data_IF_902292902110
#
_entry.id   IF_902292902110
#
_cell.length_a   1.000
_cell.length_b   1.000
_cell.length_c   1.000
_cell.angle_alpha   90.00
_cell.angle_beta   90.00
_cell.angle_gamma   90.00
#
_symmetry.space_group_name_H-M   'P 1'
#
loop_
_entity.id
_entity.type
_entity.pdbx_description
1 polymer ?
#
# COMPACT_ATOMS: atom_id res chain seq x y z
N UNK A 1 -26.30 -4.00 14.24
CA UNK A 1 -25.14 -3.39 14.86
C UNK A 1 -25.07 -1.81 14.65
N UNK A 2 -26.13 -0.87 14.23
CA UNK A 2 -26.52 0.16 14.26
C UNK A 2 -27.78 0.30 14.91
N UNK A 3 -28.08 1.40 15.66
CA UNK A 3 -29.11 2.18 16.35
C UNK A 3 -29.66 3.11 15.65
N UNK A 4 -30.41 3.06 15.19
CA UNK A 4 -31.34 4.77 14.47
C UNK A 4 -31.52 5.68 15.32
N UNK A 5 -31.12 6.77 14.84
CA UNK A 5 -30.92 8.33 15.39
C UNK A 5 -31.24 9.44 14.88
N UNK A 6 -32.35 10.41 15.43
CA UNK A 6 -33.13 11.08 15.00
C UNK A 6 -32.30 12.52 15.14
N UNK A 7 -31.87 13.02 14.05
CA UNK A 7 -30.88 14.41 14.13
C UNK A 7 -31.70 15.69 14.97
N UNK A 8 -33.19 15.79 14.64
CA UNK A 8 -33.53 16.44 15.65
C UNK A 8 -33.79 16.04 17.01
N UNK A 9 -33.33 15.33 17.78
CA UNK A 9 -33.30 14.59 18.88
C UNK A 9 -31.95 15.06 20.06
N UNK A 10 -30.97 15.24 18.88
CA UNK A 10 -29.64 15.76 19.58
C UNK A 10 -30.03 17.12 20.44
N UNK A 11 -28.89 17.27 21.60
CA UNK A 11 -28.97 18.10 22.37
C UNK A 11 -28.72 19.88 21.56
N UNK A 12 -29.17 20.84 21.77
CA UNK A 12 -28.69 21.80 21.21
C UNK A 12 -27.21 22.48 21.44
N UNK A 13 -27.18 22.19 19.78
CA UNK A 13 -25.56 22.95 19.25
C UNK A 13 -24.87 21.46 19.05
N UNK A 14 -25.27 20.37 19.25
CA UNK A 14 -24.24 18.83 19.07
C UNK A 14 -25.44 18.91 17.73
N UNK A 15 -24.31 18.57 16.54
CA UNK A 15 -24.46 17.82 15.43
C UNK A 15 -23.49 16.52 15.41
N UNK A 16 -24.48 15.29 15.19
CA UNK A 16 -23.80 13.97 14.96
C UNK A 16 -23.39 13.91 13.56
N UNK A 17 -22.42 13.90 12.98
CA UNK A 17 -22.16 13.75 11.54
C UNK A 17 -21.82 12.35 11.47
N UNK A 18 -21.38 12.13 9.67
CA UNK A 18 -21.21 10.78 9.28
C UNK A 18 -19.81 11.20 9.18
N UNK A 19 -19.39 10.20 9.78
CA UNK A 19 -17.97 9.91 9.41
C UNK A 19 -17.19 10.12 8.27
N UNK A 20 -17.72 9.36 7.34
CA UNK A 20 -17.53 9.53 5.68
C UNK A 20 -17.82 10.72 4.96
N UNK A 21 -18.93 11.58 5.15
CA UNK A 21 -19.23 12.01 4.17
C UNK A 21 -19.54 13.70 4.94
N UNK A 22 -19.40 13.85 6.34
CA UNK A 22 -19.97 14.83 7.31
C UNK A 22 -21.25 15.71 7.06
N UNK A 23 -22.36 14.59 6.48
CA UNK A 23 -23.88 14.78 6.79
C UNK A 23 -24.17 14.40 7.93
N UNK A 24 -25.84 14.96 8.16
CA UNK A 24 -26.19 14.34 9.14
C UNK A 24 -26.49 13.39 9.62
N UNK A 25 -26.20 12.58 10.45
CA UNK A 25 -26.11 10.98 10.54
C UNK A 25 -27.73 10.44 11.20
N UNK A 26 -27.89 9.52 10.37
CA UNK A 26 -29.28 9.13 11.33
C UNK A 26 -29.02 7.52 11.60
N UNK A 27 -27.91 6.99 11.69
CA UNK A 27 -27.33 5.91 12.43
C UNK A 27 -26.29 6.16 13.34
N UNK A 28 -25.91 4.91 14.56
CA UNK A 28 -24.70 5.40 15.44
C UNK A 28 -24.24 3.83 15.54
N UNK A 29 -23.04 3.22 15.43
CA UNK A 29 -22.64 2.18 15.72
C UNK A 29 -23.26 1.59 17.44
N UNK A 30 -23.99 0.71 17.31
CA UNK A 30 -24.13 0.19 18.80
C UNK A 30 -23.16 -0.46 19.99
N UNK A 31 -21.77 -1.05 19.44
CA UNK A 31 -21.08 -1.24 19.80
C UNK A 31 -19.77 0.19 20.45
N UNK A 32 -19.27 1.01 19.71
CA UNK A 32 -18.56 1.99 20.15
C UNK A 32 -19.32 3.11 20.96
N UNK A 33 -20.56 3.13 20.26
CA UNK A 33 -21.34 4.86 20.72
C UNK A 33 -20.69 6.13 20.08
N UNK A 34 -19.73 6.36 19.68
CA UNK A 34 -18.88 7.29 19.39
C UNK A 34 -19.05 7.50 17.32
N UNK A 35 -19.43 6.45 16.70
CA UNK A 35 -19.03 6.67 15.22
C UNK A 35 -20.81 6.31 14.67
N UNK A 36 -20.90 7.56 13.67
CA UNK A 36 -21.91 7.95 12.82
C UNK A 36 -22.19 7.84 11.82
N UNK A 37 -23.22 7.79 10.72
CA UNK A 37 -23.18 7.19 9.58
C UNK A 37 -24.83 8.01 9.13
N UNK A 38 -24.56 8.29 7.83
CA UNK A 38 -25.94 8.87 7.34
C UNK A 38 -27.07 8.00 6.97
N UNK A 39 -26.49 6.73 6.23
CA UNK A 39 -26.85 5.90 5.32
C UNK A 39 -26.09 4.68 5.90
N UNK A 40 -26.94 3.36 5.23
CA UNK A 40 -26.37 2.00 5.94
C UNK A 40 -24.99 1.93 4.06
N UNK A 41 -25.05 2.38 3.79
CA UNK A 41 -23.88 2.63 2.50
C UNK A 41 -22.46 3.11 3.05
N UNK A 42 -22.69 3.83 3.87
CA UNK A 42 -21.96 4.39 4.63
C UNK A 42 -21.25 3.36 5.74
N UNK A 43 -22.01 2.94 6.42
CA UNK A 43 -22.32 2.38 7.56
C UNK A 43 -21.31 0.71 6.97
N UNK A 44 -21.72 0.44 6.06
CA UNK A 44 -21.07 -0.79 5.60
C UNK A 44 -19.58 -0.47 4.86
N UNK A 45 -19.68 0.73 4.21
CA UNK A 45 -18.14 0.87 3.25
C UNK A 45 -17.00 1.33 4.52
N UNK A 46 -17.28 1.75 6.06
CA UNK A 46 -16.97 2.07 7.12
C UNK A 46 -16.19 0.69 7.42
N UNK A 47 -17.67 -0.29 7.84
CA UNK A 47 -16.64 -1.69 8.55
C UNK A 47 -16.24 -2.39 7.23
N UNK A 48 -16.57 -2.79 5.95
CA UNK A 48 -15.26 -3.25 5.45
C UNK A 48 -14.03 -2.42 5.21
N UNK A 49 -13.69 -0.99 5.69
CA UNK A 49 -12.71 -0.71 5.46
C UNK A 49 -11.73 -0.60 6.72
N UNK A 50 -12.26 -0.38 7.58
CA UNK A 50 -11.26 -0.36 8.95
C UNK A 50 -12.44 -0.32 10.34
N UNK A 51 -13.76 -0.11 10.37
CA UNK A 51 -14.51 0.14 11.67
C UNK A 51 -14.64 -1.39 12.23
N UNK A 52 -14.48 -2.57 11.66
CA UNK A 52 -14.57 -3.62 12.40
C UNK A 52 -13.38 -3.95 13.21
N UNK A 53 -12.25 -3.69 12.76
CA UNK A 53 -10.70 -3.41 13.61
C UNK A 53 -10.82 -2.71 14.54
N UNK A 54 -11.46 -1.09 14.38
CA UNK A 54 -11.07 0.07 15.03
C UNK A 54 -12.35 0.05 15.91
N UNK A 55 -13.22 -0.63 16.01
CA UNK A 55 -14.31 -0.28 17.19
C UNK A 55 -14.25 -1.02 18.25
N UNK A 56 -13.33 -2.18 18.42
CA UNK A 56 -12.57 -2.07 19.94
C UNK A 56 -12.17 -1.46 20.62
N UNK A 57 -11.25 -0.86 19.29
CA UNK A 57 -9.99 0.29 20.43
C UNK A 57 -10.77 1.58 20.57
N UNK A 58 -11.46 2.22 19.86
CA UNK A 58 -12.58 3.18 20.10
C UNK A 58 -13.92 2.75 21.32
N UNK A 59 -14.21 1.96 21.66
CA UNK A 59 -14.60 1.78 23.22
C UNK A 59 -13.29 1.77 23.99
N UNK A 60 -12.81 1.10 24.09
CA UNK A 60 -11.40 1.51 25.04
C UNK A 60 -11.14 2.40 25.59
N UNK A 61 -10.51 3.15 24.59
CA UNK A 61 -10.28 4.80 24.46
C UNK A 61 -11.26 5.64 25.29
N UNK A 62 -12.77 5.42 25.03
CA UNK A 62 -13.47 6.07 25.42
C UNK A 62 -14.14 5.51 26.75
N UNK A 63 -13.23 4.96 27.14
CA UNK A 63 -13.97 4.28 28.95
C UNK A 63 -13.47 5.68 29.53
N UNK A 64 -14.79 5.98 30.77
CA UNK A 64 -14.80 6.85 32.01
C UNK A 64 -13.12 7.10 32.66
N UNK A 65 -12.62 8.23 32.89
CA UNK A 65 -11.49 8.18 33.80
C UNK A 65 -12.19 7.97 34.84
N UNK A 66 -11.26 6.51 35.73
CA UNK A 66 -11.21 6.22 36.98
C UNK A 66 -11.35 7.34 37.98
N UNK A 67 -12.17 7.73 38.84
CA UNK A 67 -12.48 8.37 40.23
C UNK A 67 -10.94 7.97 41.08
N UNK A 68 -9.62 8.03 40.40
CA UNK A 68 -8.87 7.49 41.25
C UNK A 68 -8.00 8.81 41.68
N UNK A 69 -6.37 8.75 42.09
CA UNK A 69 -5.48 9.94 42.40
C UNK A 69 -5.26 9.93 41.06
N UNK A 70 -4.24 11.40 41.46
CA UNK A 70 -3.84 12.19 39.87
C UNK A 70 -2.31 11.51 39.44
N UNK A 71 -2.45 10.18 39.78
CA UNK A 71 -1.33 9.06 39.91
C UNK A 71 -1.66 8.23 38.50
N UNK A 72 -3.35 7.94 39.31
CA UNK A 72 -4.10 7.10 38.70
C UNK A 72 -4.61 7.58 37.33
N UNK A 73 -4.49 8.75 37.11
CA UNK A 73 -5.22 9.31 36.22
C UNK A 73 -4.50 10.07 34.70
N UNK A 74 -3.18 10.15 35.57
CA UNK A 74 -1.53 10.11 34.46
C UNK A 74 -1.93 8.72 33.58
N UNK A 75 -1.49 7.95 34.55
CA UNK A 75 -1.48 6.50 33.66
C UNK A 75 -2.60 6.36 32.97
N UNK A 76 -4.04 6.90 33.42
CA UNK A 76 -5.28 6.62 32.21
C UNK A 76 -4.38 7.23 30.78
N UNK A 77 -4.58 8.11 31.32
CA UNK A 77 -3.96 9.55 30.13
C UNK A 77 -2.86 8.98 29.26
N UNK A 78 -1.53 8.03 29.84
CA UNK A 78 -0.93 7.84 29.05
C UNK A 78 -1.17 6.43 27.99
N UNK A 79 -2.03 5.74 29.10
CA UNK A 79 -2.52 4.19 27.97
C UNK A 79 -3.70 4.77 26.96
N UNK A 80 -4.46 5.69 27.54
CA UNK A 80 -5.71 6.53 25.94
C UNK A 80 -4.67 6.80 25.13
N UNK A 81 -3.60 7.71 25.59
CA UNK A 81 -2.84 8.00 24.21
C UNK A 81 -1.65 7.06 23.19
N UNK A 82 -1.15 5.69 24.24
CA UNK A 82 -0.98 4.53 23.58
C UNK A 82 -1.83 3.94 22.60
N UNK A 83 -2.98 4.08 23.21
CA UNK A 83 -4.37 3.03 22.09
C UNK A 83 -4.78 4.12 20.71
N UNK A 84 -4.67 5.37 20.89
CA UNK A 84 -5.24 6.02 20.54
C UNK A 84 -3.74 6.19 19.18
N UNK A 85 -2.71 6.30 19.17
CA UNK A 85 -1.63 5.84 18.58
C UNK A 85 -1.34 4.82 17.53
N UNK A 86 -1.72 3.49 18.43
CA UNK A 86 -2.31 1.92 18.09
C UNK A 86 -3.77 2.24 16.89
N UNK A 87 -4.42 3.12 17.29
CA UNK A 87 -5.86 3.36 16.20
C UNK A 87 -5.03 4.53 15.19
N UNK A 88 -4.07 4.83 15.28
CA UNK A 88 -3.74 5.53 13.81
C UNK A 88 -2.87 4.76 13.31
N UNK A 89 -2.07 3.96 13.94
CA UNK A 89 -1.33 3.00 12.67
C UNK A 89 -1.91 2.30 11.87
N UNK A 90 -2.86 1.68 13.01
CA UNK A 90 -3.59 0.67 12.38
C UNK A 90 -4.54 1.11 10.88
N UNK A 91 -4.90 2.39 11.37
CA UNK A 91 -5.80 2.95 10.05
C UNK A 91 -4.75 3.29 9.38
N UNK A 92 -3.91 3.64 8.98
CA UNK A 92 -2.75 4.41 8.33
C UNK A 92 -2.44 2.67 7.60
N UNK A 93 -1.97 1.44 8.29
CA UNK A 93 -1.54 0.72 7.07
C UNK A 93 -2.99 -0.03 6.36
N UNK A 94 -4.21 0.12 6.88
CA UNK A 94 -5.55 -0.55 6.10
C UNK A 94 -5.96 0.65 4.97
N UNK A 95 -5.39 1.77 5.34
CA UNK A 95 -5.59 2.57 3.77
C UNK A 95 -4.47 2.14 3.45
N UNK A 96 -3.38 2.01 3.30
CA UNK A 96 -2.39 1.63 2.08
C UNK A 96 -2.66 0.51 2.05
N UNK A 97 -3.40 -0.71 2.79
CA UNK A 97 -3.45 -1.94 2.11
C UNK A 97 -4.70 -1.67 0.71
N UNK A 98 -5.57 -0.85 0.84
CA UNK A 98 -6.29 -0.55 0.25
C UNK A 98 -6.04 -0.04 -1.02
N UNK A 99 -5.22 0.85 -0.89
CA UNK A 99 -4.40 1.67 -2.14
C UNK A 99 -3.80 0.78 -2.80
N UNK A 100 -2.71 -0.37 -2.12
CA UNK A 100 -2.20 -1.40 -3.07
C UNK A 100 -2.58 -2.46 -3.85
N UNK A 101 -4.34 -2.59 -3.36
CA UNK A 101 -5.48 -3.54 -3.70
C UNK A 101 -6.17 -2.46 -4.67
N UNK A 102 -5.83 -1.40 -5.41
CA UNK A 102 -6.55 -0.26 -6.15
C UNK A 102 -7.88 -0.01 -5.33
N UNK A 103 -8.51 -0.53 -4.47
CA UNK A 103 -9.57 -0.48 -4.15
C UNK A 103 -9.84 1.02 -3.14
N UNK A 104 -10.30 1.93 -4.32
CA UNK A 104 -10.20 3.24 -3.62
C UNK A 104 -11.26 3.57 -2.82
N UNK A 105 -12.37 3.20 -3.08
CA UNK A 105 -13.13 3.59 -2.50
C UNK A 105 -12.95 3.38 -0.93
N UNK A 106 -12.74 1.79 -0.45
CA UNK A 106 -12.39 1.55 0.49
C UNK A 106 -10.94 2.10 1.28
N UNK A 107 -10.76 3.01 0.58
CA UNK A 107 -9.19 3.78 0.91
C UNK A 107 -9.82 4.68 2.09
N UNK A 108 -11.08 4.99 1.24
CA UNK A 108 -11.99 6.48 1.68
C UNK A 108 -11.73 6.40 3.94
N UNK A 109 -12.54 5.36 4.03
CA UNK A 109 -12.79 5.64 5.57
C UNK A 109 -11.65 5.55 6.76
N UNK A 110 -11.17 4.49 6.07
CA UNK A 110 -9.65 4.11 7.07
C UNK A 110 -8.66 5.27 7.11
N UNK A 111 -8.43 6.18 5.94
CA UNK A 111 -7.95 7.31 5.70
C UNK A 111 -8.27 8.65 6.46
N UNK A 112 -9.65 8.83 5.99
CA UNK A 112 -10.65 9.88 7.09
C UNK A 112 -10.14 9.43 8.40
N UNK A 113 -10.52 8.28 8.97
CA UNK A 113 -10.23 7.82 10.46
C UNK A 113 -8.88 8.40 10.84
N UNK A 114 -8.10 7.82 10.04
CA UNK A 114 -6.41 8.30 10.43
C UNK A 114 -6.08 9.64 10.27
N UNK A 115 -6.95 10.45 9.40
CA UNK A 115 -6.48 11.58 9.47
C UNK A 115 -7.59 12.46 10.74
N UNK A 116 -8.64 12.43 11.27
CA UNK A 116 -8.84 12.50 12.48
C UNK A 116 -8.68 12.40 13.65
N UNK A 117 -7.62 11.07 13.93
CA UNK A 117 -6.92 10.77 14.83
C UNK A 117 -5.43 11.65 14.90
N UNK A 118 -4.77 11.88 13.75
CA UNK A 118 -3.97 12.52 13.55
C UNK A 118 -4.08 13.97 14.04
N UNK A 119 -5.05 14.96 13.76
CA UNK A 119 -5.44 16.02 14.16
C UNK A 119 -5.59 15.93 15.78
N UNK A 120 -6.25 14.75 16.29
CA UNK A 120 -6.52 15.14 17.15
C UNK A 120 -5.42 14.70 18.41
N UNK A 121 -3.99 13.92 18.33
CA UNK A 121 -2.83 13.91 18.73
C UNK A 121 -2.07 14.71 18.73
N UNK A 122 -1.80 15.13 17.73
CA UNK A 122 -0.96 16.18 16.73
C UNK A 122 -1.25 17.51 16.41
N UNK A 123 -2.27 17.59 16.19
CA UNK A 123 -2.49 18.76 15.88
C UNK A 123 -2.77 19.15 14.74
N UNK A 124 -3.46 20.12 14.15
CA UNK A 124 -4.04 20.46 12.40
C UNK A 124 -3.13 20.94 11.37
N UNK A 125 -2.13 21.20 11.62
CA UNK A 125 -0.42 21.56 11.03
C UNK A 125 0.38 21.06 11.12
N UNK A 126 0.57 19.44 11.35
CA UNK A 126 1.96 19.25 11.64
C UNK A 126 2.55 18.47 10.72
N UNK A 127 3.78 17.51 10.69
CA UNK A 127 4.14 17.06 9.63
C UNK A 127 3.51 15.39 9.54
N UNK A 128 3.05 14.92 10.53
CA UNK A 128 2.43 13.95 10.89
C UNK A 128 1.17 13.70 10.07
N UNK A 129 0.54 15.23 9.54
CA UNK A 129 -1.25 14.51 8.82
C UNK A 129 -0.57 14.67 7.36
N UNK A 130 0.73 15.05 6.70
CA UNK A 130 0.89 14.79 5.61
C UNK A 130 0.56 13.53 4.75
N UNK A 131 0.69 12.12 5.67
CA UNK A 131 0.61 10.88 4.85
C UNK A 131 -0.92 10.80 4.47
N UNK A 132 -1.92 11.60 5.51
CA UNK A 132 -2.92 11.27 5.56
C UNK A 132 -3.69 11.95 4.71
N UNK A 133 -3.73 12.97 4.03
CA UNK A 133 -3.45 13.94 2.71
C UNK A 133 -3.58 13.23 1.89
N UNK A 134 -1.97 12.62 2.00
CA UNK A 134 -1.47 11.38 1.03
C UNK A 134 -2.28 10.58 0.01
N UNK A 135 -2.68 9.76 0.97
CA UNK A 135 -4.14 8.53 1.06
C UNK A 135 -5.45 9.12 0.21
N UNK A 136 -5.80 9.66 0.88
CA UNK A 136 -7.01 10.50 0.47
C UNK A 136 -6.71 11.41 -0.86
N UNK A 137 -5.71 11.77 -1.08
CA UNK A 137 -5.57 12.19 -2.51
C UNK A 137 -5.28 10.88 -3.60
N UNK A 138 -4.64 10.02 -3.20
CA UNK A 138 -4.54 8.72 -3.88
C UNK A 138 -6.14 7.96 -3.96
N UNK A 139 -6.80 7.98 -2.72
CA UNK A 139 -7.94 7.26 -2.91
C UNK A 139 -8.85 8.32 -4.30
N UNK A 140 -9.03 9.76 -3.98
CA UNK A 140 -9.34 10.25 -5.25
C UNK A 140 -8.88 11.01 -6.28
N UNK A 141 -7.95 10.37 -6.52
CA UNK A 141 -7.40 10.43 -8.24
C UNK A 141 -7.69 8.66 -8.63
N UNK A 142 -7.91 7.90 -7.82
CA UNK A 142 -8.08 6.32 -8.30
C UNK A 142 -9.99 6.48 -8.15
N UNK A 143 -10.48 7.42 -7.67
CA UNK A 143 -12.01 7.43 -7.84
C UNK A 143 -12.21 8.07 -8.85
N UNK A 144 -11.25 8.85 -9.83
CA UNK A 144 -11.45 10.39 -10.29
C UNK A 144 -12.03 11.26 -10.10
N UNK A 145 -12.17 11.36 -8.87
CA UNK A 145 -12.47 12.83 -8.34
C UNK A 145 -11.22 13.50 -8.13
N UNK A 146 -10.60 14.06 -9.29
CA UNK A 146 -9.18 15.18 -9.09
C UNK A 146 -9.63 16.69 -8.74
N UNK A 147 -10.35 17.55 -8.77
CA UNK A 147 -10.79 18.09 -7.85
C UNK A 147 -10.65 18.09 -6.30
N UNK A 148 -10.93 16.92 -5.67
CA UNK A 148 -11.22 16.70 -4.61
C UNK A 148 -9.55 16.43 -4.14
N UNK A 149 -8.45 15.31 -5.06
CA UNK A 149 -7.38 15.09 -4.61
C UNK A 149 -6.47 16.42 -4.91
N UNK A 150 -6.97 17.49 -5.96
CA UNK A 150 -6.20 18.59 -5.64
C UNK A 150 -6.06 19.41 -4.44
N UNK A 151 -7.19 19.37 -3.73
CA UNK A 151 -7.50 20.16 -2.36
C UNK A 151 -6.72 19.58 -1.28
N UNK A 152 -7.08 18.31 -1.75
CA UNK A 152 -5.73 17.77 -0.55
C UNK A 152 -4.66 17.64 -0.47
N UNK A 153 -3.78 17.42 -2.27
CA UNK A 153 -2.74 17.70 -2.51
C UNK A 153 -2.05 19.18 -1.68
N UNK A 154 -2.90 20.41 -1.76
CA UNK A 154 -2.81 21.55 -1.74
C UNK A 154 -2.55 21.46 -0.20
N UNK A 155 -3.23 20.77 1.19
CA UNK A 155 -3.13 21.12 2.24
C UNK A 155 -1.47 20.36 2.33
N UNK A 156 -1.42 18.99 1.90
CA UNK A 156 0.11 18.46 1.82
C UNK A 156 1.03 18.94 1.68
N UNK A 157 0.85 20.17 0.90
CA UNK A 157 2.17 20.92 0.10
C UNK A 157 1.81 21.94 1.38
N UNK A 158 1.24 22.59 1.26
CA UNK A 158 1.38 23.64 2.57
C UNK A 158 1.47 23.16 4.05
N UNK A 159 1.51 22.36 4.45
CA UNK A 159 1.94 21.79 5.64
C UNK A 159 3.93 21.76 5.27
N UNK A 160 3.87 21.04 4.24
CA UNK A 160 5.53 20.49 3.94
C UNK A 160 6.36 21.87 3.71
N UNK A 161 5.58 22.73 2.78
CA UNK A 161 6.15 24.32 3.12
C UNK A 161 6.37 24.95 4.42
N UNK A 162 5.70 24.10 5.24
CA UNK A 162 5.91 25.56 6.75
C UNK A 162 6.60 24.55 7.53
N UNK A 163 6.78 23.23 7.11
CA UNK A 163 7.88 22.67 7.83
C UNK A 163 9.40 22.79 7.89
N UNK A 164 10.21 23.39 8.30
CA UNK A 164 11.74 23.28 8.36
C UNK A 164 11.77 22.20 8.20
N UNK A 165 13.19 21.74 7.35
CA UNK A 165 13.54 20.13 7.31
C UNK A 165 12.53 18.80 7.30
N UNK A 166 11.73 19.10 6.19
CA UNK A 166 11.25 18.25 6.24
C UNK A 166 11.12 16.83 5.13
N UNK A 167 10.99 15.43 5.89
CA UNK A 167 12.33 15.04 5.69
C UNK A 167 11.84 14.07 4.39
N UNK A 168 12.89 13.44 3.77
CA UNK A 168 12.87 12.70 2.04
C UNK A 168 12.05 11.73 1.87
N UNK A 169 11.47 11.44 2.93
CA UNK A 169 10.32 10.07 2.94
C UNK A 169 9.14 11.15 2.80
N UNK A 170 8.88 12.27 3.46
CA UNK A 170 7.59 12.95 3.24
C UNK A 170 7.66 13.82 1.56
N UNK A 171 8.70 14.22 1.42
CA UNK A 171 8.82 14.58 0.04
C UNK A 171 8.70 13.82 -0.90
N UNK A 172 9.21 13.05 -1.22
CA UNK A 172 9.17 11.92 -2.30
C UNK A 172 8.11 11.26 -2.70
N UNK A 173 7.15 10.95 -1.19
CA UNK A 173 5.60 10.67 -1.11
C UNK A 173 4.78 11.62 -1.68
N UNK A 174 4.74 12.79 -1.41
CA UNK A 174 4.36 14.03 -1.55
C UNK A 174 4.75 14.30 -3.36
N UNK A 175 5.58 14.26 -3.96
CA UNK A 175 5.88 14.49 -5.37
C UNK A 175 5.54 13.29 -6.08
N UNK A 176 5.34 11.89 -5.90
CA UNK A 176 4.98 10.72 -6.02
C UNK A 176 3.48 10.75 -6.56
N UNK A 177 2.80 11.46 -5.32
CA UNK A 177 1.15 12.05 -5.74
C UNK A 177 0.84 13.04 -6.38
N UNK A 178 1.74 13.78 -6.44
CA UNK A 178 1.40 15.36 -7.38
C UNK A 178 1.77 14.38 -8.84
N UNK A 179 2.92 13.46 -9.03
CA UNK A 179 3.32 13.16 -10.50
C UNK A 179 1.68 12.26 -10.78
N UNK A 180 1.20 11.94 -9.86
CA UNK A 180 0.02 10.54 -10.45
C UNK A 180 -1.22 11.94 -10.58
N UNK A 181 -1.62 12.47 -9.98
CA UNK A 181 -2.49 13.58 -10.06
C UNK A 181 -2.08 14.39 -11.61
N UNK A 182 -1.33 15.04 -11.74
CA UNK A 182 -0.72 15.49 -12.96
C UNK A 182 -1.11 14.65 -14.05
N UNK A 183 -0.84 13.54 -13.89
CA UNK A 183 -0.66 12.43 -15.20
C UNK A 183 -2.06 11.71 -15.52
N UNK A 184 -3.33 11.48 -14.56
CA UNK A 184 -4.72 11.84 -14.66
C UNK A 184 -5.17 12.85 -15.10
N UNK A 185 -4.72 14.18 -14.54
CA UNK A 185 -4.79 15.29 -15.67
C UNK A 185 -4.37 15.58 -16.95
N UNK A 186 -3.95 14.06 -17.28
CA UNK A 186 -3.00 14.32 -19.00
C UNK A 186 -2.14 15.18 -19.03
N UNK A 187 -1.69 16.11 -17.92
CA UNK A 187 -0.11 17.16 -17.83
C UNK A 187 0.66 16.47 -17.40
N UNK A 188 1.17 15.71 -19.08
CA UNK A 188 2.56 14.89 -19.15
C UNK A 188 3.63 15.39 -18.41
N UNK A 189 3.88 16.84 -18.55
CA UNK A 189 5.21 17.45 -18.09
C UNK A 189 5.42 17.57 -16.88
N UNK A 190 4.59 17.63 -16.20
CA UNK A 190 4.32 18.05 -14.59
C UNK A 190 4.49 16.83 -13.97
N UNK A 191 3.74 15.53 -14.45
CA UNK A 191 3.57 14.51 -14.06
C UNK A 191 5.28 14.22 -14.19
N UNK A 192 5.76 14.41 -15.17
CA UNK A 192 7.67 13.81 -15.30
C UNK A 192 8.03 14.51 -14.22
N UNK A 193 8.07 15.70 -14.19
CA UNK A 193 8.69 16.64 -13.02
C UNK A 193 8.63 16.46 -11.64
N UNK A 194 7.23 16.00 -11.32
CA UNK A 194 6.77 15.88 -9.74
C UNK A 194 8.01 13.85 -10.39
N UNK A 195 7.33 12.96 -10.68
CA UNK A 195 8.15 11.85 -11.19
C UNK A 195 9.81 12.13 -10.79
N UNK A 196 10.39 13.16 -11.23
CA UNK A 196 11.74 13.06 -11.10
C UNK A 196 12.27 13.78 -9.70
N UNK A 197 11.44 14.63 -9.27
CA UNK A 197 11.77 14.97 -7.79
C UNK A 197 11.65 13.71 -7.09
N UNK A 198 10.43 12.86 -7.20
CA UNK A 198 10.50 11.93 -6.36
C UNK A 198 11.54 10.87 -6.33
N UNK A 199 11.95 10.49 -7.53
CA UNK A 199 13.07 9.94 -7.58
C UNK A 199 14.63 10.41 -6.99
N UNK A 200 14.34 11.93 -6.47
CA UNK A 200 15.67 12.63 -6.61
C UNK A 200 15.77 12.19 -5.09
N UNK A 201 14.40 12.68 -4.19
CA UNK A 201 14.21 12.70 -3.14
C UNK A 201 14.45 10.94 -2.62
N UNK A 202 13.88 9.62 -3.30
CA UNK A 202 13.94 8.63 -3.02
C UNK A 202 15.37 8.13 -2.79
N UNK A 203 16.43 8.14 -3.87
CA UNK A 203 17.29 8.20 -3.86
C UNK A 203 18.52 8.46 -2.97
N UNK A 204 18.24 9.86 -2.28
CA UNK A 204 18.74 10.59 -1.02
C UNK A 204 18.26 9.68 0.36
N UNK A 205 16.74 9.07 0.35
CA UNK A 205 16.79 8.77 1.63
C UNK A 205 16.91 6.77 1.82
N UNK A 206 16.72 6.88 0.31
CA UNK A 206 17.01 4.64 0.56
C UNK A 206 18.04 4.45 -0.38
N UNK A 207 18.72 4.80 -1.51
CA UNK A 207 19.75 4.63 -2.37
C UNK A 207 19.22 4.29 -3.68
N UNK A 208 20.06 4.54 -4.28
CA UNK A 208 20.14 4.00 -6.11
C UNK A 208 19.35 2.77 -6.35
N UNK A 209 19.58 2.13 -5.63
CA UNK A 209 19.56 0.33 -5.70
C UNK A 209 18.55 -0.04 -4.75
N UNK A 210 17.33 1.08 -4.39
CA UNK A 210 16.19 0.94 -3.55
C UNK A 210 15.06 0.16 -4.18
N UNK A 211 14.43 -0.71 -4.03
CA UNK A 211 12.94 -0.79 -4.70
C UNK A 211 11.78 0.23 -4.53
N UNK A 212 12.22 1.30 -3.49
CA UNK A 212 11.26 2.41 -3.37
C UNK A 212 11.60 3.79 -4.52
N UNK A 213 12.80 3.66 -5.14
CA UNK A 213 13.59 4.54 -5.71
C UNK A 213 12.74 3.62 -7.44
N UNK A 214 12.85 2.82 -7.45
CA UNK A 214 12.20 1.92 -8.57
C UNK A 214 10.92 2.43 -9.11
N UNK A 215 10.58 2.78 -7.84
CA UNK A 215 8.92 2.87 -8.18
C UNK A 215 8.64 4.24 -8.98
N UNK A 216 9.47 5.02 -8.88
CA UNK A 216 9.70 6.50 -9.43
C UNK A 216 9.80 5.92 -10.88
N UNK A 217 10.76 5.48 -11.03
CA UNK A 217 11.18 5.02 -12.57
C UNK A 217 10.27 4.28 -13.22
N UNK A 218 9.22 3.33 -12.95
CA UNK A 218 8.15 2.31 -13.27
C UNK A 218 6.64 3.83 -13.89
N UNK A 219 6.63 4.75 -13.00
CA UNK A 219 5.64 5.89 -13.10
C UNK A 219 6.01 7.15 -14.31
N UNK A 220 7.57 6.86 -14.45
CA UNK A 220 7.71 8.02 -15.44
C UNK A 220 7.83 7.42 -16.76
N UNK A 221 8.00 5.73 -17.08
CA UNK A 221 8.23 4.93 -18.20
C UNK A 221 6.55 5.21 -18.85
N UNK A 222 5.65 4.77 -17.41
CA UNK A 222 3.81 5.13 -17.96
C UNK A 222 3.66 6.26 -18.56
N UNK A 223 4.38 7.34 -18.47
CA UNK A 223 3.89 8.51 -18.97
C UNK A 223 4.95 8.52 -20.37
N UNK A 224 6.15 8.42 -20.30
CA UNK A 224 6.74 8.05 -21.64
C UNK A 224 6.31 7.85 -23.11
N UNK A 225 5.37 6.24 -22.02
CA UNK A 225 4.48 5.50 -23.14
C UNK A 225 3.44 5.97 -23.77
N UNK A 226 2.72 6.92 -22.69
CA UNK A 226 1.78 8.06 -23.48
C UNK A 226 2.16 8.83 -24.17
N UNK A 227 3.72 9.43 -24.21
CA UNK A 227 4.53 10.21 -25.37
C UNK A 227 4.99 9.28 -26.35
N UNK A 228 4.35 7.99 -27.44
CA UNK A 228 5.02 7.03 -27.51
C UNK A 228 6.12 7.46 -27.94
N UNK A 229 7.11 7.35 -26.94
CA UNK A 229 8.18 7.21 -26.76
C UNK A 229 8.79 5.65 -25.74
N UNK A 230 8.42 4.79 -26.19
CA UNK A 230 8.69 3.28 -26.15
C UNK A 230 10.08 3.03 -25.88
N UNK A 231 11.18 3.38 -26.35
CA UNK A 231 12.89 3.27 -26.10
C UNK A 231 12.86 3.99 -24.70
N UNK A 232 12.22 4.87 -24.08
CA UNK A 232 12.60 5.87 -22.67
C UNK A 232 12.39 4.71 -21.76
N UNK A 233 10.82 4.37 -22.23
CA UNK A 233 9.97 3.65 -21.23
C UNK A 233 10.35 2.01 -21.06
N UNK A 234 11.18 1.42 -21.86
CA UNK A 234 12.05 0.51 -22.32
C UNK A 234 13.25 0.29 -21.58
N UNK A 235 13.76 1.63 -21.48
CA UNK A 235 15.06 1.63 -20.31
C UNK A 235 14.53 1.80 -18.97
N UNK A 236 13.48 2.72 -18.43
CA UNK A 236 13.50 2.87 -17.20
C UNK A 236 12.96 1.31 -16.52
N UNK A 237 11.76 0.47 -17.49
CA UNK A 237 11.20 -0.41 -16.74
C UNK A 237 12.31 -1.40 -17.02
N UNK A 238 13.52 -1.78 -17.78
CA UNK A 238 15.18 -2.40 -17.37
C UNK A 238 15.50 -2.31 -16.17
N UNK A 239 15.63 -0.50 -15.83
CA UNK A 239 15.93 -0.52 -14.43
C UNK A 239 15.29 -1.02 -13.32
N UNK A 240 13.64 -0.75 -13.54
CA UNK A 240 12.63 -1.27 -12.09
C UNK A 240 12.89 -2.84 -12.13
N UNK A 241 12.72 -3.67 -13.33
CA UNK A 241 13.25 -4.90 -13.47
C UNK A 241 14.44 -5.60 -12.62
N UNK A 242 15.69 -4.74 -13.12
CA UNK A 242 16.71 -5.12 -12.05
C UNK A 242 17.02 -4.95 -10.94
N UNK A 243 16.27 -3.79 -10.24
CA UNK A 243 16.60 -3.59 -8.80
C UNK A 243 15.42 -4.62 -8.21
N UNK A 244 14.01 -4.70 -8.31
CA UNK A 244 13.44 -5.96 -8.14
C UNK A 244 13.92 -7.49 -8.03
N UNK A 245 14.57 -7.95 -9.23
CA UNK A 245 15.21 -8.86 -9.51
C UNK A 245 16.49 -9.22 -8.52
N UNK A 246 17.29 -7.98 -8.00
CA UNK A 246 18.28 -8.29 -7.35
C UNK A 246 17.72 -8.16 -5.63
N UNK A 247 16.23 -7.16 -5.42
CA UNK A 247 16.05 -7.61 -4.32
C UNK A 247 15.42 -8.70 -4.09
N UNK A 248 14.87 -9.44 -4.82
CA UNK A 248 14.02 -10.70 -4.33
C UNK A 248 15.51 -11.65 -4.44
N UNK A 249 16.42 -11.62 -5.21
CA UNK A 249 17.51 -12.77 -4.81
C UNK A 249 18.20 -12.54 -3.72
N UNK A 250 18.26 -11.18 -3.01
CA UNK A 250 18.73 -11.16 -1.74
C UNK A 250 18.09 -11.63 -0.90
N UNK A 251 16.78 -11.18 -1.28
CA UNK A 251 15.73 -12.31 0.06
C UNK A 251 15.32 -13.78 0.15
N UNK A 252 15.56 -14.36 -1.33
CA UNK A 252 16.07 -15.72 -1.43
C UNK A 252 17.04 -16.20 -0.83
N UNK A 253 18.65 -15.53 -1.06
CA UNK A 253 19.42 -16.46 -0.14
C UNK A 253 19.48 -16.28 1.32
N UNK A 254 18.66 -14.86 2.06
CA UNK A 254 18.28 -14.69 3.39
C UNK A 254 17.47 -16.10 4.07
N UNK A 255 16.51 -16.68 3.37
CA UNK A 255 15.71 -17.51 3.75
C UNK A 255 16.74 -19.05 3.60
N UNK A 256 17.35 -18.64 2.76
CA UNK A 256 18.22 -20.35 2.55
C UNK A 256 19.54 -20.22 3.67
N UNK A 257 20.06 -18.65 4.02
CA UNK A 257 20.92 -18.81 5.17
C UNK A 257 20.51 -18.98 6.60
N UNK A 258 19.10 -18.42 6.74
CA UNK A 258 18.58 -18.15 8.20
C UNK A 258 17.11 -18.71 8.31
N UNK A 259 17.36 -19.60 9.35
CA UNK A 259 15.87 -20.18 9.55
C UNK A 259 14.47 -19.07 10.16
N UNK A 260 14.50 -18.20 9.85
CA UNK A 260 14.65 -16.60 10.22
C UNK A 260 13.27 -17.02 9.64
N UNK A 261 11.82 -16.32 9.87
CA UNK A 261 10.33 -16.46 9.56
C UNK A 261 10.44 -15.68 8.29
N UNK A 262 9.95 -15.78 7.17
CA UNK A 262 9.62 -15.04 6.00
C UNK A 262 8.81 -13.62 6.71
N UNK A 263 7.92 -13.42 7.57
CA UNK A 263 6.68 -12.74 7.57
C UNK A 263 7.59 -11.27 8.16
N UNK A 264 8.51 -10.98 8.36
CA UNK A 264 9.43 -10.14 8.55
C UNK A 264 10.27 -9.00 7.44
N UNK A 265 10.29 -9.80 6.11
CA UNK A 265 10.71 -9.80 5.26
C UNK A 265 10.14 -9.16 4.10
N UNK A 266 9.23 -8.98 3.87
CA UNK A 266 8.29 -8.70 2.53
C UNK A 266 6.75 -8.80 2.98
N UNK A 267 6.17 -7.42 3.27
CA UNK A 267 4.52 -7.14 3.92
C UNK A 267 4.16 -7.48 2.63
N UNK A 268 2.52 -7.06 2.80
CA UNK A 268 1.75 -7.73 2.02
C UNK A 268 1.40 -7.15 0.53
N UNK A 269 1.91 -5.19 1.15
CA UNK A 269 1.89 -4.19 0.65
C UNK A 269 2.69 -4.06 -0.49
N UNK A 270 3.90 -4.48 0.03
CA UNK A 270 5.59 -4.51 -1.55
C UNK A 270 4.80 -5.45 -2.07
N UNK A 271 4.30 -7.01 -2.04
CA UNK A 271 4.16 -7.91 -2.71
C UNK A 271 2.94 -7.35 -3.64
N UNK A 272 1.97 -7.16 -3.73
CA UNK A 272 1.15 -6.04 -4.32
C UNK A 272 1.65 -5.62 -5.38
N UNK A 273 2.31 -4.41 -4.67
CA UNK A 273 2.98 -3.68 -5.71
C UNK A 273 4.37 -4.17 -6.88
N UNK A 274 4.67 -4.63 -6.09
CA UNK A 274 5.88 -5.56 -7.01
C UNK A 274 5.20 -6.34 -8.26
N UNK A 275 3.78 -7.51 -8.15
CA UNK A 275 3.26 -8.34 -8.51
C UNK A 275 2.87 -7.10 -9.75
N UNK A 276 2.03 -6.16 -9.67
CA UNK A 276 1.70 -5.29 -10.18
C UNK A 276 2.18 -4.46 -10.98
N UNK A 277 3.58 -4.17 -10.66
CA UNK A 277 4.89 -3.50 -11.42
C UNK A 277 5.39 -4.86 -12.50
N UNK A 278 5.75 -5.76 -12.02
CA UNK A 278 6.66 -6.76 -12.87
C UNK A 278 5.60 -7.72 -13.78
N UNK A 279 4.73 -7.78 -13.55
CA UNK A 279 3.52 -8.21 -14.44
C UNK A 279 3.21 -7.24 -15.63
N UNK A 280 2.90 -5.65 -14.97
CA UNK A 280 2.98 -4.83 -16.59
C UNK A 280 4.38 -4.40 -17.31
N UNK A 281 5.07 -4.81 -16.44
CA UNK A 281 6.67 -4.89 -17.65
C UNK A 281 6.71 -5.81 -18.34
N UNK A 282 6.32 -7.20 -17.68
CA UNK A 282 6.51 -8.69 -18.23
C UNK A 282 5.28 -8.17 -19.97
N UNK A 283 4.49 -7.68 -19.30
CA UNK A 283 3.31 -8.15 -20.41
C UNK A 283 3.74 -6.70 -21.30
N UNK A 284 4.39 -5.45 -21.32
CA UNK A 284 4.89 -4.58 -21.93
C UNK A 284 6.12 -5.18 -23.10
N UNK A 285 7.01 -6.35 -22.58
CA UNK A 285 8.39 -6.65 -23.23
C UNK A 285 7.54 -7.88 -24.19
N UNK A 286 6.68 -8.39 -23.50
CA UNK A 286 5.93 -9.41 -24.59
C UNK A 286 5.10 -8.82 -25.50
N UNK A 287 4.70 -7.98 -25.86
CA UNK A 287 4.30 -6.75 -26.78
C UNK A 287 5.15 -6.36 -27.64
N UNK A 288 6.69 -5.88 -27.46
CA UNK A 288 7.27 -5.25 -27.86
C UNK A 288 7.15 -5.92 -29.55
N UNK A 289 7.81 -5.15 -30.67
CA UNK A 289 8.18 -5.90 -31.93
C UNK A 289 9.99 -6.62 -31.64
N UNK A 290 10.71 -6.48 -30.43
CA UNK A 290 11.95 -7.14 -30.59
C UNK A 290 12.00 -7.29 -28.90
N UNK A 291 11.04 -8.80 -28.07
CA UNK A 291 11.48 -8.97 -27.14
C UNK A 291 12.58 -9.46 -27.24
N UNK A 292 12.82 -8.68 -25.66
CA UNK A 292 14.60 -9.39 -25.10
C UNK A 292 14.36 -10.66 -24.05
N UNK A 293 14.71 -11.54 -24.80
CA UNK A 293 14.94 -12.71 -23.93
C UNK A 293 15.24 -12.81 -22.64
N UNK A 294 16.44 -12.04 -22.69
CA UNK A 294 17.29 -12.05 -21.31
C UNK A 294 16.07 -11.11 -20.17
N UNK A 295 15.52 -10.21 -20.47
CA UNK A 295 14.80 -9.47 -19.80
C UNK A 295 13.34 -9.86 -19.15
N UNK A 296 12.79 -10.31 -20.63
CA UNK A 296 11.36 -11.58 -19.77
C UNK A 296 11.87 -12.80 -19.22
N UNK A 297 12.81 -13.63 -19.26
CA UNK A 297 13.45 -14.25 -18.19
C UNK A 297 13.34 -14.02 -16.70
N UNK A 298 14.18 -12.53 -16.65
CA UNK A 298 14.61 -11.80 -15.65
C UNK A 298 13.04 -11.45 -14.67
N UNK A 299 11.97 -11.23 -15.36
CA UNK A 299 10.61 -10.53 -14.89
C UNK A 299 10.22 -11.92 -14.64
N UNK A 300 9.94 -12.84 -15.30
CA UNK A 300 9.44 -14.08 -15.08
C UNK A 300 10.26 -15.16 -13.84
N UNK A 301 11.24 -15.03 -13.76
CA UNK A 301 12.21 -15.09 -12.22
C UNK A 301 11.87 -14.44 -10.78
N UNK A 302 11.70 -13.29 -11.28
CA UNK A 302 11.25 -12.42 -10.25
C UNK A 302 9.60 -12.63 -10.01
N UNK A 303 8.94 -12.63 -10.54
CA UNK A 303 7.60 -12.99 -10.40
C UNK A 303 7.49 -14.19 -9.63
N UNK A 304 8.11 -15.56 -10.18
CA UNK A 304 8.07 -16.80 -9.85
C UNK A 304 8.06 -16.42 -8.04
N UNK A 305 9.66 -16.19 -7.78
CA UNK A 305 10.42 -15.65 -6.67
C UNK A 305 9.40 -15.09 -5.74
N UNK A 306 8.39 -14.48 -5.67
CA UNK A 306 7.90 -13.35 -5.37
C UNK A 306 6.76 -14.13 -4.58
N UNK A 307 5.92 -14.46 -5.81
CA UNK A 307 4.71 -15.69 -5.52
C UNK A 307 5.71 -17.11 -4.72
N UNK A 308 6.33 -17.41 -4.84
CA UNK A 308 7.49 -18.42 -3.79
C UNK A 308 7.69 -17.96 -2.16
N UNK A 309 8.03 -16.63 -2.31
CA UNK A 309 8.27 -16.09 -0.70
C UNK A 309 7.01 -15.50 -0.19
N UNK A 310 5.63 -15.80 -0.90
CA UNK A 310 4.33 -15.56 -0.17
C UNK A 310 3.60 -17.44 -0.43
N UNK A 311 4.19 -18.61 -0.41
CA UNK A 311 3.80 -19.23 -0.04
C UNK A 311 2.82 -19.83 -1.24
N UNK A 312 2.71 -19.32 -2.58
CA UNK A 312 1.96 -19.21 -3.51
C UNK A 312 2.04 -20.36 -4.59
N UNK A 313 2.56 -21.67 -4.12
CA UNK A 313 3.62 -22.73 -4.91
C UNK A 313 2.53 -22.58 -6.51
N UNK A 314 1.55 -22.87 -6.90
CA UNK A 314 0.56 -22.80 -7.95
C UNK A 314 1.00 -21.98 -9.06
N UNK A 315 1.39 -20.46 -8.08
CA UNK A 315 1.59 -19.17 -9.28
C UNK A 315 3.31 -18.86 -9.58
N UNK A 316 4.15 -19.53 -8.53
CA UNK A 316 5.89 -19.58 -8.38
C UNK A 316 5.65 -20.87 -9.62
N UNK A 317 5.11 -21.81 -9.91
CA UNK A 317 5.44 -22.64 -10.64
C UNK A 317 5.19 -22.38 -11.80
N UNK A 318 4.10 -21.39 -12.28
CA UNK A 318 3.70 -20.89 -13.39
C UNK A 318 4.57 -20.29 -14.07
N UNK A 319 5.15 -19.22 -13.42
CA UNK A 319 5.87 -18.01 -13.48
C UNK A 319 7.45 -18.77 -13.57
N UNK A 320 7.76 -19.84 -13.15
CA UNK A 320 9.08 -20.38 -13.08
C UNK A 320 8.93 -21.45 -14.55
N UNK A 321 8.18 -21.88 -14.72
CA UNK A 321 8.28 -22.80 -16.27
C UNK A 321 8.24 -21.91 -17.25
N UNK A 322 7.40 -20.64 -16.94
CA UNK A 322 7.88 -19.36 -18.28
C UNK A 322 9.02 -19.08 -18.19
N UNK A 323 9.75 -18.81 -17.27
CA UNK A 323 11.50 -18.39 -17.07
C UNK A 323 12.19 -19.60 -17.82
N UNK A 324 11.89 -21.05 -17.30
CA UNK A 324 12.48 -22.39 -17.62
C UNK A 324 12.47 -22.02 -19.37
N UNK A 325 11.53 -21.92 -19.85
CA UNK A 325 11.33 -22.28 -21.31
C UNK A 325 12.13 -20.79 -22.05
N UNK A 326 11.78 -19.55 -21.45
CA UNK A 326 12.45 -18.41 -22.07
C UNK A 326 14.48 -18.51 -21.94
N UNK A 327 14.66 -18.43 -20.50
CA UNK A 327 16.26 -18.82 -20.57
C UNK A 327 16.89 -20.56 -21.70
N UNK A 328 16.15 -20.80 -22.64
CA UNK A 328 16.40 -21.91 -23.11
C UNK A 328 16.78 -20.91 -24.39
N UNK A 329 16.33 -20.21 -25.14
CA UNK A 329 17.00 -19.24 -26.01
C UNK A 329 18.01 -18.37 -25.71
N UNK A 330 18.04 -17.95 -24.63
CA UNK A 330 19.59 -17.36 -24.04
C UNK A 330 20.79 -17.74 -23.55
N UNK A 331 21.91 -17.29 -23.98
CA UNK A 331 23.30 -17.73 -24.14
C UNK A 331 24.00 -17.31 -23.18
N UNK A 332 24.62 -18.15 -22.14
CA UNK A 332 25.58 -17.79 -21.23
C UNK A 332 24.63 -17.12 -20.18
N UNK A 333 23.75 -17.90 -19.64
CA UNK A 333 23.24 -17.59 -18.11
C UNK A 333 23.08 -18.76 -17.16
N UNK A 334 24.17 -19.30 -17.14
CA UNK A 334 24.30 -20.52 -16.25
C UNK A 334 23.47 -20.25 -14.66
N UNK A 335 24.59 -19.42 -14.31
CA UNK A 335 23.60 -18.66 -12.54
C UNK A 335 22.38 -19.10 -12.68
N UNK A 336 21.34 -18.01 -13.91
CA UNK A 336 20.00 -17.97 -13.43
C UNK A 336 19.27 -19.32 -13.58
N UNK A 337 19.73 -19.76 -14.71
CA UNK A 337 19.53 -21.19 -15.14
C UNK A 337 19.23 -22.39 -13.64
N UNK A 338 20.28 -22.21 -12.84
CA UNK A 338 20.79 -22.94 -11.50
C UNK A 338 19.32 -22.39 -10.69
N UNK A 339 19.22 -20.92 -10.20
CA UNK A 339 18.38 -20.18 -9.81
C UNK A 339 16.78 -20.90 -10.15
N UNK A 340 16.58 -20.74 -11.88
CA UNK A 340 15.14 -20.81 -11.94
C UNK A 340 14.84 -22.59 -11.42
N UNK A 341 15.73 -23.54 -11.73
CA UNK A 341 15.83 -25.00 -11.61
C UNK A 341 15.46 -25.12 -9.92
N UNK A 342 16.29 -24.33 -9.28
CA UNK A 342 16.42 -24.71 -7.69
C UNK A 342 15.11 -24.08 -7.19
N UNK A 343 14.10 -22.96 -7.75
CA UNK A 343 13.18 -22.53 -7.03
C UNK A 343 11.68 -23.38 -7.73
N UNK A 344 12.12 -23.83 -9.10
CA UNK A 344 11.33 -25.22 -9.14
C UNK A 344 11.20 -26.30 -8.61
N UNK A 345 11.95 -26.97 -8.13
CA UNK A 345 12.02 -27.83 -7.57
C UNK A 345 11.67 -27.29 -5.75
N UNK A 346 11.81 -26.28 -5.56
CA UNK A 346 11.50 -26.00 -4.31
C UNK A 346 9.99 -25.92 -4.30
N UNK A 347 9.33 -25.06 -5.44
CA UNK A 347 7.42 -24.99 -5.21
C UNK A 347 7.13 -26.70 -5.75
N UNK A 348 7.58 -27.02 -6.29
CA UNK A 348 7.20 -28.48 -6.43
C UNK A 348 7.32 -29.38 -4.92
N UNK A 349 8.28 -29.41 -4.68
CA UNK A 349 8.44 -29.90 -3.44
C UNK A 349 6.98 -29.79 -2.12
N UNK A 350 7.02 -28.79 -2.11
CA UNK A 350 6.25 -27.76 -1.15
C UNK A 350 5.12 -28.01 -1.50
N UNK A 351 4.63 -28.22 -2.82
CA UNK A 351 3.36 -28.16 -3.13
C UNK A 351 2.65 -29.65 -2.84
N UNK A 352 3.61 -30.26 -3.10
CA UNK A 352 2.96 -32.27 -2.82
C UNK A 352 3.16 -32.29 -1.23
N UNK A 353 4.24 -31.56 -0.76
CA UNK A 353 3.78 -31.86 0.92
C UNK A 353 2.05 -31.05 1.46
N UNK A 354 2.05 -30.06 0.57
CA UNK A 354 0.44 -29.53 1.10
C UNK A 354 -0.51 -30.00 1.07
N UNK A 355 -0.65 -30.73 -0.66
CA UNK A 355 -1.69 -31.67 -1.15
C UNK A 355 -1.88 -32.84 -0.05
N UNK A 356 -0.61 -33.77 0.63
CA UNK A 356 -0.82 -34.46 1.08
C UNK A 356 -1.27 -34.58 2.53
N UNK A 357 -0.83 -33.10 3.23
CA UNK A 357 -1.59 -32.48 4.25
C UNK A 357 -3.03 -32.96 4.32
N UNK A 358 -3.67 -32.18 3.51
CA UNK A 358 -5.16 -32.02 3.05
C UNK A 358 -5.73 -32.95 2.58
N UNK A 359 -5.07 -34.68 2.21
CA UNK A 359 -5.30 -35.65 2.39
C UNK A 359 -5.47 -36.79 3.65
N UNK A 360 -4.45 -36.31 4.20
CA UNK A 360 -4.73 -36.94 5.14
C UNK A 360 -5.50 -36.94 6.34
N UNK A 361 -6.30 -35.18 6.30
CA UNK A 361 -7.32 -34.18 7.28
C UNK A 361 -8.71 -35.28 6.73
N UNK A 362 -8.62 -35.24 5.51
CA UNK A 362 -9.77 -36.59 4.90
C UNK A 362 -10.07 -37.33 5.46
N UNK A 363 -8.79 -38.33 5.72
CA UNK A 363 -9.38 -39.69 5.91
C UNK A 363 -9.45 -39.94 7.56
N UNK A 364 -9.49 -38.88 8.38
CA UNK A 364 -9.62 -39.09 9.82
C UNK A 364 -10.80 -38.32 10.24
N UNK A 365 -12.04 -38.91 9.22
CA UNK A 365 -13.71 -38.04 9.35
C UNK A 365 -14.19 -39.37 8.34
#
# INVERSE_FOLDING_TARGET
>A
MSASIYPLANPKGEKKLCEICQKPAKLQCTKCLVTFYCNLDHQQADWTSIHEKACPLLVSINTPVPSGTLSDQNHHHKETLKKQKCLIEMAHLEARKWVSMKRFQDVLPAALLFQHWIMRVYGSCTVELVPAYLLLAQANIGIGSLSQAQEYLSKAEWIVMKTADCSHTVLHQLHRTLGRLHAAMGKQASALTHFANDVYYAIEMFGLDSIVTSGGYFLMADVFLKQNKPDIAHSLYTEVAGSWHTHLCKLMDGISQSATQPDECFNEVQCVEADQMLSCILEFEEQCVKPRPEQLTMLAHSLAMLWLLRDNYTKALEYGKKAEVLIQGVKEQNRLRESIHNLLQHAEKNMNETANLHTADCNTH
#
